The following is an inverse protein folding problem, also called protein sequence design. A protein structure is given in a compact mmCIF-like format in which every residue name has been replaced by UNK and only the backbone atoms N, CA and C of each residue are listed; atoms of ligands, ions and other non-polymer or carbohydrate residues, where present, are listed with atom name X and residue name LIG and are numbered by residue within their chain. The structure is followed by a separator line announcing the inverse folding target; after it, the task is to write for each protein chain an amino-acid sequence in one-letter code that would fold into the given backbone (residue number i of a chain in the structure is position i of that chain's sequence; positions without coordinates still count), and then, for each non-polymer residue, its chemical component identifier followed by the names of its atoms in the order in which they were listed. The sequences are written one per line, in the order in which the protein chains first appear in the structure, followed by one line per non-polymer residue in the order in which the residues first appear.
data_IF_455117738224
#
_entry.id   IF_455117738224
#
_cell.length_a   1.000
_cell.length_b   1.000
_cell.length_c   1.000
_cell.angle_alpha   90.00
_cell.angle_beta   90.00
_cell.angle_gamma   90.00
#
_symmetry.space_group_name_H-M   'P 1'
#
loop_
_entity.id
_entity.type
_entity.pdbx_description
1 polymer ?
#
# COMPACT_ATOMS: atom_id res chain seq x y z
N UNK A 1 -11.23 3.74 25.27
CA UNK A 1 -9.93 3.92 24.95
C UNK A 1 -9.55 3.74 23.14
N UNK A 2 -9.73 4.41 22.68
CA UNK A 2 -9.09 4.17 20.61
C UNK A 2 -7.55 3.25 21.12
N UNK A 3 -8.34 2.35 20.47
CA UNK A 3 -6.99 1.07 19.87
C UNK A 3 -6.64 1.47 18.32
N UNK A 4 -5.59 1.95 18.06
CA UNK A 4 -4.74 1.49 17.03
C UNK A 4 -4.33 0.26 16.57
N UNK A 5 -4.70 0.64 15.07
CA UNK A 5 -4.80 -0.86 14.15
C UNK A 5 -4.01 -0.81 13.23
N UNK A 6 -3.14 -1.93 12.62
CA UNK A 6 -2.16 -1.84 11.50
C UNK A 6 -2.59 -2.99 11.06
N UNK A 7 -2.92 -2.96 9.42
CA UNK A 7 -3.23 -3.95 8.96
C UNK A 7 -2.71 -3.89 7.18
N UNK A 8 -1.75 -4.59 7.24
CA UNK A 8 -1.46 -5.47 5.69
C UNK A 8 -2.16 -6.18 5.05
N UNK A 9 -2.71 -5.88 3.80
CA UNK A 9 -2.87 -6.33 3.11
C UNK A 9 -2.35 -7.09 1.89
N UNK A 10 -1.86 -8.17 1.61
CA UNK A 10 -0.53 -8.21 0.78
C UNK A 10 -1.42 -9.07 -0.78
N UNK A 11 -0.90 -8.74 -1.60
CA UNK A 11 -1.00 -8.89 -3.38
C UNK A 11 -2.58 -9.78 -3.37
N UNK A 12 -2.26 -11.29 -2.52
CA UNK A 12 -3.25 -11.98 -2.85
C UNK A 12 -4.79 -11.79 -2.04
N UNK A 13 -4.74 -10.78 -1.46
CA UNK A 13 -5.64 -9.86 -0.50
C UNK A 13 -5.94 -10.67 0.62
N UNK A 14 -4.89 -11.09 1.32
CA UNK A 14 -5.23 -11.43 2.70
C UNK A 14 -4.87 -10.68 3.33
N UNK A 15 -4.90 -10.14 4.69
CA UNK A 15 -4.80 -9.22 5.45
C UNK A 15 -3.67 -10.16 6.74
N UNK A 16 -3.03 -9.14 7.46
CA UNK A 16 -1.92 -9.61 8.30
C UNK A 16 -2.49 -8.08 9.41
N UNK A 17 -2.66 -8.59 10.28
CA UNK A 17 -2.99 -7.77 11.65
C UNK A 17 -1.59 -7.56 12.45
N UNK A 18 -1.16 -6.46 12.81
CA UNK A 18 -0.09 -6.22 13.21
C UNK A 18 1.16 -7.24 12.67
N UNK A 19 1.86 -6.23 10.95
CA UNK A 19 2.54 -6.73 10.64
C UNK A 19 4.15 -6.60 10.80
N UNK A 20 4.91 -7.39 11.48
CA UNK A 20 6.29 -7.31 11.40
C UNK A 20 7.15 -6.33 10.41
N UNK A 21 8.17 -5.77 10.70
CA UNK A 21 8.79 -5.25 9.88
C UNK A 21 9.34 -5.99 8.66
N UNK A 22 9.75 -7.40 8.80
CA UNK A 22 10.21 -8.55 8.08
C UNK A 22 8.64 -8.73 6.96
N UNK A 23 7.99 -9.13 7.62
CA UNK A 23 6.35 -9.25 6.59
C UNK A 23 6.65 -8.15 5.76
N UNK A 24 6.75 -6.44 5.89
CA UNK A 24 6.33 -5.30 5.35
C UNK A 24 7.34 -5.51 4.19
N UNK A 25 8.67 -5.56 4.39
CA UNK A 25 9.70 -5.58 3.88
C UNK A 25 9.78 -6.67 3.02
N UNK A 26 9.17 -8.34 3.30
CA UNK A 26 8.85 -9.11 2.11
C UNK A 26 8.00 -9.24 1.33
N UNK A 27 6.50 -8.60 1.14
CA UNK A 27 5.83 -8.28 0.18
C UNK A 27 6.11 -6.62 -0.60
N UNK A 28 7.01 -6.28 -0.05
CA UNK A 28 7.83 -5.14 -1.13
C UNK A 28 8.47 -5.76 -1.98
N UNK A 29 9.38 -6.38 -1.39
CA UNK A 29 10.26 -7.44 -1.91
C UNK A 29 9.68 -7.99 -3.30
N UNK A 30 8.63 -8.60 -3.09
CA UNK A 30 7.75 -9.55 -3.97
C UNK A 30 7.37 -8.35 -4.97
N UNK A 31 6.28 -7.45 -4.78
CA UNK A 31 5.96 -6.71 -5.55
C UNK A 31 7.22 -5.36 -6.74
N UNK A 32 8.27 -5.50 -5.85
CA UNK A 32 9.68 -4.86 -7.00
C UNK A 32 10.65 -5.80 -7.64
N UNK A 33 9.58 -6.91 -7.62
CA UNK A 33 10.29 -8.31 -8.16
C UNK A 33 10.17 -8.51 -9.63
N UNK A 34 10.70 -8.23 -10.47
CA UNK A 34 10.40 -8.02 -12.10
C UNK A 34 9.40 -9.48 -12.16
N UNK A 35 8.60 -8.77 -12.93
CA UNK A 35 7.02 -9.49 -13.15
C UNK A 35 7.68 -10.75 -14.44
N UNK A 36 7.68 -11.94 -13.51
CA UNK A 36 8.16 -13.28 -13.70
C UNK A 36 7.28 -13.23 -15.27
N UNK A 37 8.03 -13.32 -16.82
CA UNK A 37 6.79 -13.35 -18.07
C UNK A 37 6.09 -14.38 -18.00
N UNK A 38 4.51 -14.38 -18.17
CA UNK A 38 3.79 -15.72 -18.15
C UNK A 38 4.69 -16.64 -19.11
N UNK A 39 5.26 -17.27 -18.18
CA UNK A 39 5.82 -18.94 -19.51
C UNK A 39 4.57 -19.41 -20.15
N UNK A 40 4.20 -18.94 -21.19
CA UNK A 40 2.56 -18.84 -21.88
C UNK A 40 2.84 -18.45 -23.21
N UNK A 41 3.11 -18.78 -24.61
CA UNK A 41 2.79 -18.73 -26.05
C UNK A 41 2.05 -19.13 -25.92
N UNK A 42 1.03 -18.29 -26.26
CA UNK A 42 0.01 -18.90 -26.90
C UNK A 42 -1.36 -17.20 -27.35
N UNK A 43 -1.13 -17.11 -28.62
CA UNK A 43 -1.91 -16.62 -29.86
C UNK A 43 -3.09 -16.67 -29.32
N UNK A 44 -3.77 -15.51 -28.74
CA UNK A 44 -5.34 -15.37 -28.99
C UNK A 44 -5.42 -14.29 -27.70
N UNK A 45 -5.97 -13.75 -28.46
CA UNK A 45 -7.28 -12.37 -27.69
C UNK A 45 -6.30 -11.54 -27.08
N UNK A 46 -6.54 -10.17 -26.92
CA UNK A 46 -6.43 -8.85 -26.09
C UNK A 46 -7.02 -9.66 -24.36
N UNK A 47 -6.04 -10.41 -23.72
CA UNK A 47 -6.43 -10.49 -22.93
C UNK A 47 -7.00 -9.18 -21.45
N UNK A 48 -7.81 -9.06 -21.21
CA UNK A 48 -8.17 -7.82 -20.38
C UNK A 48 -6.53 -7.10 -19.43
N UNK A 49 -6.33 -5.44 -19.61
CA UNK A 49 -5.46 -5.10 -18.96
C UNK A 49 -5.44 -5.84 -17.49
N UNK A 50 -4.88 -6.97 -17.19
CA UNK A 50 -4.16 -7.39 -15.90
C UNK A 50 -3.93 -6.06 -15.05
N UNK A 51 -5.05 -5.61 -13.99
CA UNK A 51 -4.83 -4.64 -12.73
C UNK A 51 -3.08 -4.47 -12.48
N UNK A 52 -2.22 -3.92 -12.03
CA UNK A 52 -1.01 -4.26 -11.46
C UNK A 52 -1.01 -4.70 -10.12
N UNK A 53 -0.31 -5.80 -9.94
CA UNK A 53 -0.38 -6.46 -8.74
C UNK A 53 0.08 -5.49 -7.51
N UNK A 54 -0.97 -5.53 -6.63
CA UNK A 54 -0.71 -4.04 -5.45
C UNK A 54 -0.56 -4.85 -3.99
N UNK A 55 -0.48 -3.85 -3.16
CA UNK A 55 -0.44 -4.29 -1.64
C UNK A 55 -0.73 -2.83 -0.72
N UNK A 56 -1.64 -2.91 0.01
CA UNK A 56 -2.19 -2.03 0.87
C UNK A 56 -1.40 -2.14 2.36
N UNK A 57 -0.80 -1.24 2.74
CA UNK A 57 -0.36 -1.16 4.61
C UNK A 57 -1.46 -0.13 4.79
N UNK A 58 -2.71 -0.03 6.00
CA UNK A 58 -3.49 0.48 6.27
C UNK A 58 -3.23 0.38 7.86
N UNK A 59 -3.47 2.08 8.44
CA UNK A 59 -3.32 2.54 9.96
C UNK A 59 -4.43 3.37 10.11
N UNK A 60 -4.76 3.09 11.31
CA UNK A 60 -6.10 3.95 12.10
C UNK A 60 -6.49 3.88 13.32
N UNK A 61 -7.45 4.24 13.67
CA UNK A 61 -8.17 4.13 14.94
C UNK A 61 -9.72 3.60 14.92
N UNK A 62 -10.19 2.86 16.12
CA UNK A 62 -11.78 1.73 15.74
C UNK A 62 -12.74 3.66 15.89
N UNK A 63 -12.42 5.08 16.46
CA UNK A 63 -12.95 5.75 15.91
C UNK A 63 -12.51 6.76 15.49
N UNK A 64 -11.86 7.00 14.24
CA UNK A 64 -11.40 8.21 13.59
C UNK A 64 -10.29 7.78 12.65
N UNK A 65 -9.66 8.97 12.30
CA UNK A 65 -8.41 8.96 10.99
C UNK A 65 -8.15 7.87 10.57
N UNK A 66 -8.62 6.78 9.84
CA UNK A 66 -7.74 6.17 8.91
C UNK A 66 -6.53 6.82 7.65
N UNK A 67 -5.49 5.96 7.35
CA UNK A 67 -4.48 5.90 6.62
C UNK A 67 -4.44 4.97 5.85
N UNK A 68 -4.09 5.30 4.02
CA UNK A 68 -3.98 4.06 3.52
C UNK A 68 -2.61 4.29 2.57
N UNK A 69 -1.86 3.69 2.29
CA UNK A 69 -0.73 3.42 1.53
C UNK A 69 -0.37 2.10 0.57
N UNK A 70 -1.00 2.52 -0.55
CA UNK A 70 -1.31 1.30 -1.36
C UNK A 70 0.24 1.45 -2.21
N UNK A 71 0.71 0.01 -2.89
CA UNK A 71 1.81 0.46 -3.53
C UNK A 71 2.01 -0.82 -4.64
N UNK A 72 1.81 -0.55 -5.77
CA UNK A 72 1.49 -1.45 -7.06
C UNK A 72 3.26 -1.90 -7.94
N UNK A 73 2.55 -2.54 -8.14
CA UNK A 73 3.59 -3.50 -9.22
C UNK A 73 4.22 -2.43 -10.16
N UNK A 74 5.64 -2.08 -10.19
CA UNK A 74 6.29 -0.90 -10.78
C UNK A 74 6.52 0.44 -9.37
N UNK A 75 6.13 0.46 -8.60
CA UNK A 75 6.35 1.49 -7.95
C UNK A 75 5.39 2.59 -7.85
N UNK A 76 4.26 2.40 -8.05
CA UNK A 76 3.44 3.49 -8.09
C UNK A 76 2.87 3.64 -6.41
N UNK A 77 2.88 4.34 -6.10
CA UNK A 77 2.35 4.24 -4.43
C UNK A 77 1.09 5.38 -4.76
N UNK A 78 -0.08 5.37 -4.07
CA UNK A 78 -1.28 5.92 -3.40
C UNK A 78 -1.21 5.74 -2.41
N UNK A 79 -1.22 7.52 -1.46
CA UNK A 79 -1.72 7.78 -0.01
C UNK A 79 -3.29 8.65 0.02
N UNK A 80 -3.71 7.89 0.92
CA UNK A 80 -4.90 8.31 1.24
C UNK A 80 -5.34 8.64 2.81
N UNK A 81 -6.27 9.46 2.94
CA UNK A 81 -6.86 9.50 4.27
C UNK A 81 -7.81 10.01 4.52
N UNK A 82 -8.52 8.91 5.52
CA UNK A 82 -10.09 8.99 5.65
C UNK A 82 -10.50 9.25 7.06
N UNK A 83 -11.89 10.05 7.42
CA UNK A 83 -12.13 10.44 8.41
C UNK A 83 -12.69 8.66 9.25
N UNK A 84 -12.83 7.78 8.41
CA UNK A 84 -13.46 6.37 9.31
C UNK A 84 -12.92 5.64 8.82
N UNK A 85 -13.23 4.23 8.98
CA UNK A 85 -12.09 2.95 8.43
C UNK A 85 -13.29 2.17 7.23
N UNK A 86 -14.03 2.55 7.04
CA UNK A 86 -14.93 1.76 6.10
C UNK A 86 -14.90 3.28 4.22
N UNK A 87 -14.32 3.75 4.58
CA UNK A 87 -13.42 5.03 3.62
C UNK A 87 -14.69 5.50 3.11
N UNK A 88 -16.09 5.96 3.77
CA UNK A 88 -17.36 6.64 3.59
C UNK A 88 -17.30 8.12 3.31
N UNK A 89 -15.66 8.75 3.94
CA UNK A 89 -15.05 10.06 3.82
C UNK A 89 -14.01 10.43 3.85
N UNK A 90 -13.85 10.69 2.52
CA UNK A 90 -11.71 10.55 2.38
C UNK A 90 -11.94 12.05 2.68
N UNK A 91 -10.87 12.62 3.49
CA UNK A 91 -10.24 14.01 4.18
C UNK A 91 -9.23 15.08 3.32
N UNK A 92 -8.88 14.26 2.27
CA UNK A 92 -8.15 14.81 1.47
C UNK A 92 -8.21 13.92 -0.09
N UNK A 93 -7.40 14.65 -1.09
CA UNK A 93 -7.80 14.19 -2.45
C UNK A 93 -6.20 13.46 -2.45
N UNK A 94 -6.53 11.65 -3.06
CA UNK A 94 -5.44 10.99 -2.97
C UNK A 94 -4.17 11.79 -3.74
N UNK A 95 -2.89 11.53 -2.82
CA UNK A 95 -1.63 11.75 -3.31
C UNK A 95 -1.22 10.69 -3.86
N UNK A 96 -0.12 11.26 -4.79
CA UNK A 96 0.62 9.98 -5.58
C UNK A 96 1.81 10.01 -5.85
N UNK A 97 2.67 9.31 -5.74
CA UNK A 97 3.92 9.14 -6.24
C UNK A 97 4.62 7.93 -7.03
N UNK A 98 5.87 8.24 -7.65
CA UNK A 98 6.54 6.85 -7.80
C UNK A 98 7.97 6.84 -6.93
N UNK A 99 8.11 5.41 -6.43
CA UNK A 99 9.29 5.77 -5.53
C UNK A 99 9.95 4.00 -6.07
N UNK A 100 11.18 3.95 -5.45
CA UNK A 100 12.32 3.22 -5.81
C UNK A 100 11.46 1.76 -4.53
N UNK A 101 12.24 0.62 -4.21
CA UNK A 101 11.66 -0.53 -2.99
C UNK A 101 12.17 0.27 -1.75
N UNK A 102 13.37 1.40 -1.62
CA UNK A 102 13.66 1.82 -0.70
C UNK A 102 12.75 2.78 0.15
N UNK A 103 12.62 3.48 -0.90
CA UNK A 103 11.50 4.83 -0.25
C UNK A 103 10.07 3.97 0.01
N UNK A 104 9.53 2.97 -0.70
CA UNK A 104 8.49 2.25 -0.88
C UNK A 104 8.68 1.96 1.02
N UNK A 105 9.45 0.90 1.20
CA UNK A 105 9.82 0.50 2.55
C UNK A 105 9.88 1.27 3.76
N UNK A 106 10.49 2.54 3.73
CA UNK A 106 10.69 3.96 4.53
C UNK A 106 9.05 3.96 5.14
N UNK A 107 8.51 4.54 3.69
CA UNK A 107 6.75 4.84 3.57
C UNK A 107 6.12 4.11 4.90
N UNK A 108 6.36 2.66 4.03
CA UNK A 108 5.26 1.60 5.52
C UNK A 108 5.82 1.93 6.75
N UNK A 109 7.58 1.77 7.26
CA UNK A 109 7.73 1.75 7.83
C UNK A 109 7.93 3.45 8.99
N UNK A 110 7.40 4.07 8.41
CA UNK A 110 6.62 5.37 8.70
C UNK A 110 5.16 5.12 9.32
N UNK A 111 4.11 4.57 9.09
CA UNK A 111 2.83 4.13 8.74
C UNK A 111 2.92 3.42 10.03
N UNK A 112 4.08 2.26 10.03
CA UNK A 112 4.26 1.66 11.37
C UNK A 112 4.56 2.14 12.55
N UNK A 113 5.32 2.88 12.57
CA UNK A 113 5.80 3.71 13.47
C UNK A 113 4.50 5.27 13.82
N UNK A 114 3.34 4.91 13.07
CA UNK A 114 2.64 6.64 13.23
C UNK A 114 3.09 7.83 13.00
N UNK A 115 4.37 7.69 12.10
CA UNK A 115 4.82 9.36 11.79
C UNK A 115 4.11 9.60 10.94
N UNK A 116 2.85 9.78 10.50
CA UNK A 116 2.37 10.03 8.96
C UNK A 116 2.52 11.42 8.82
N UNK A 117 2.79 12.49 10.11
CA UNK A 117 3.14 13.33 9.66
C UNK A 117 4.02 13.73 8.97
N UNK A 118 5.39 12.71 8.60
CA UNK A 118 6.45 12.68 7.91
C UNK A 118 6.06 12.41 6.55
N UNK A 119 5.14 11.59 6.45
CA UNK A 119 4.75 11.16 5.22
C UNK A 119 4.08 12.27 4.22
N UNK A 120 3.14 13.24 5.22
CA UNK A 120 2.73 13.88 4.50
C UNK A 120 3.51 15.29 3.88
N UNK A 121 4.73 15.27 4.33
CA UNK A 121 5.69 16.19 3.65
C UNK A 121 6.81 15.79 3.34
N UNK A 122 6.38 14.70 1.89
CA UNK A 122 7.01 13.86 1.02
C UNK A 122 6.40 14.96 0.11
N UNK A 123 7.37 14.87 -1.42
CA UNK A 123 7.14 15.41 -2.23
C UNK A 123 6.25 14.51 -2.86
N UNK A 124 4.82 14.79 -2.89
CA UNK A 124 3.75 14.32 -3.49
C UNK A 124 3.39 15.07 -4.90
N UNK A 125 2.72 13.96 -5.68
CA UNK A 125 2.27 14.72 -7.28
C UNK A 125 0.72 14.80 -7.25
#
# INVERSE_FOLDING_TARGET
MTQAWLTLTSMDGRDIAAPTEAQLAAVLAELYAPLRKPKGKGKGAPAPAREPASAALRFGYDDGLMYVIEVSSGGDIRFEEWSDRDCELALAPPRRMSADLHLAQELWALMARRQVSRIRELDWH
#
